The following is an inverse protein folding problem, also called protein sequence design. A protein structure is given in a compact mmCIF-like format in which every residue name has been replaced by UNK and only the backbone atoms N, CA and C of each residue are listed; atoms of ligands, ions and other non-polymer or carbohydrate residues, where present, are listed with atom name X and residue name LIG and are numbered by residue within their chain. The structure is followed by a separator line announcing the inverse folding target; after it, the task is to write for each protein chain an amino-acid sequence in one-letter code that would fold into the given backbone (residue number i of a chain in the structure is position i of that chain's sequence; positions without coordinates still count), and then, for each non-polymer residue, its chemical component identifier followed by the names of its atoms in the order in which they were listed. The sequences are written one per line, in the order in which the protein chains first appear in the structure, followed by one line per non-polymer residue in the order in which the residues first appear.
data_IF_658502123345
#
_entry.id   IF_658502123345
#
_cell.length_a   1.000
_cell.length_b   1.000
_cell.length_c   1.000
_cell.angle_alpha   90.00
_cell.angle_beta   90.00
_cell.angle_gamma   90.00
#
_symmetry.space_group_name_H-M   'P 1'
#
loop_
_entity.id
_entity.type
_entity.pdbx_description
1 polymer ?
#
# COMPACT_ATOMS: atom_id res chain seq x y z
N UNK A 1 -31.67 -9.36 10.99
CA UNK A 1 -30.36 -9.22 10.11
C UNK A 1 -29.15 -9.01 10.25
N UNK A 2 -28.34 -10.29 10.13
CA UNK A 2 -26.99 -10.31 10.87
C UNK A 2 -26.34 -9.32 9.50
N UNK A 3 -25.77 -8.54 9.23
CA UNK A 3 -24.78 -7.78 8.58
C UNK A 3 -23.76 -8.89 9.21
N UNK A 4 -23.06 -9.67 8.42
CA UNK A 4 -22.21 -10.69 8.77
C UNK A 4 -20.67 -10.14 9.74
N UNK A 5 -20.32 -10.71 10.49
CA UNK A 5 -19.53 -9.75 11.47
C UNK A 5 -18.09 -10.56 10.52
N UNK A 6 -18.15 -11.43 9.65
CA UNK A 6 -17.54 -11.70 8.67
C UNK A 6 -17.14 -10.68 8.05
N UNK A 7 -17.97 -9.65 7.34
CA UNK A 7 -17.52 -8.69 6.49
C UNK A 7 -16.25 -7.51 7.09
N UNK A 8 -16.51 -7.15 8.18
CA UNK A 8 -15.95 -5.87 8.85
C UNK A 8 -15.03 -6.91 9.57
N UNK A 9 -14.41 -7.83 9.56
CA UNK A 9 -12.95 -8.19 10.08
C UNK A 9 -12.06 -9.14 8.57
N UNK A 10 -12.56 -8.82 7.66
CA UNK A 10 -11.88 -9.34 6.55
C UNK A 10 -10.45 -8.72 6.16
N UNK A 11 -9.18 -9.27 7.28
CA UNK A 11 -7.60 -8.58 6.68
C UNK A 11 -7.81 -8.75 5.07
N UNK A 12 -6.70 -7.75 5.01
CA UNK A 12 -6.58 -7.43 3.50
C UNK A 12 -5.91 -8.92 2.84
N UNK A 13 -6.28 -8.96 1.43
CA UNK A 13 -5.27 -10.15 1.29
C UNK A 13 -4.05 -10.20 1.40
N UNK A 14 -3.47 -8.90 1.25
CA UNK A 14 -1.67 -7.90 1.16
C UNK A 14 -1.61 -8.44 2.54
N UNK A 15 -2.08 -8.21 3.96
CA UNK A 15 -1.83 -8.32 4.97
C UNK A 15 -1.19 -9.69 5.55
N UNK A 16 -1.04 -10.42 5.05
CA UNK A 16 -1.09 -11.96 5.10
C UNK A 16 -0.18 -12.78 4.14
N UNK A 17 0.63 -11.77 3.13
CA UNK A 17 1.44 -12.39 2.23
C UNK A 17 3.00 -12.03 2.83
N UNK A 18 4.22 -12.81 2.61
CA UNK A 18 5.51 -12.40 2.85
C UNK A 18 5.79 -11.37 1.36
N UNK A 19 6.85 -10.84 1.67
CA UNK A 19 7.63 -9.60 1.01
C UNK A 19 6.88 -9.98 -0.48
N UNK A 20 7.66 -10.97 -0.96
CA UNK A 20 8.22 -11.35 -2.57
C UNK A 20 6.61 -11.74 -2.60
N UNK A 21 5.24 -12.65 -1.87
CA UNK A 21 4.33 -12.65 -2.48
C UNK A 21 2.87 -11.26 -2.44
N UNK A 22 3.41 -10.22 -1.53
CA UNK A 22 3.20 -8.98 -1.94
C UNK A 22 3.45 -8.03 -2.82
N UNK A 23 5.32 -8.23 -3.43
CA UNK A 23 5.39 -7.35 -4.51
C UNK A 23 4.80 -8.05 -5.60
N UNK A 24 4.78 -9.45 -5.74
CA UNK A 24 4.34 -10.07 -7.09
C UNK A 24 2.78 -10.03 -6.86
N UNK A 25 1.92 -10.05 -6.34
CA UNK A 25 0.57 -9.40 -6.31
C UNK A 25 0.12 -8.06 -6.47
N UNK A 26 0.85 -7.07 -6.33
CA UNK A 26 1.09 -6.03 -6.61
C UNK A 26 1.54 -5.57 -7.75
N UNK A 27 2.50 -6.13 -8.05
CA UNK A 27 3.09 -5.99 -9.78
C UNK A 27 2.38 -6.55 -10.90
N UNK A 28 1.26 -7.50 -10.57
CA UNK A 28 0.94 -8.41 -11.35
C UNK A 28 -0.58 -7.63 -11.22
N UNK A 29 -1.23 -7.36 -11.10
CA UNK A 29 -2.25 -6.67 -10.63
C UNK A 29 -2.57 -5.03 -11.50
N UNK A 30 -3.49 -5.31 -12.50
CA UNK A 30 -3.80 -4.41 -13.38
C UNK A 30 -4.61 -3.11 -12.33
N UNK A 31 -5.36 -3.34 -12.33
CA UNK A 31 -6.17 -2.13 -11.27
C UNK A 31 -4.77 -1.70 -10.54
N UNK A 32 -3.89 -1.86 -10.10
CA UNK A 32 -2.71 -1.06 -9.03
C UNK A 32 -1.81 -0.45 -10.63
N UNK A 33 -1.44 -0.72 -11.32
CA UNK A 33 -0.31 -0.51 -12.51
C UNK A 33 0.03 0.93 -12.93
N UNK A 34 -1.16 1.74 -12.61
CA UNK A 34 -0.80 3.64 -13.04
C UNK A 34 -0.95 4.10 -11.16
N UNK A 35 -0.68 3.39 -10.30
CA UNK A 35 -0.46 4.51 -9.47
C UNK A 35 1.36 4.50 -8.62
N UNK A 36 1.90 6.04 -8.86
CA UNK A 36 3.15 6.40 -8.69
C UNK A 36 3.83 5.00 -7.61
N UNK A 37 3.65 4.93 -6.38
CA UNK A 37 4.55 3.89 -6.13
C UNK A 37 4.52 2.60 -6.85
N UNK A 38 3.86 1.86 -6.92
CA UNK A 38 3.53 1.13 -8.02
C UNK A 38 4.78 0.65 -9.58
N UNK A 39 4.50 1.66 -10.14
CA UNK A 39 5.41 2.34 -11.23
C UNK A 39 6.47 2.19 -10.75
N UNK A 40 7.23 3.16 -9.69
CA UNK A 40 8.36 3.02 -8.86
C UNK A 40 8.79 1.76 -8.81
N UNK A 41 8.30 1.47 -7.84
CA UNK A 41 8.51 -0.11 -7.27
C UNK A 41 8.37 -1.61 -8.87
N UNK A 42 7.94 -0.98 -9.85
CA UNK A 42 8.14 -2.17 -11.16
C UNK A 42 9.17 -1.72 -11.74
N UNK A 43 9.94 -0.25 -12.17
CA UNK A 43 11.25 0.13 -12.66
C UNK A 43 12.15 -0.67 -11.87
N UNK A 44 12.34 0.00 -10.36
CA UNK A 44 13.17 -0.87 -9.44
C UNK A 44 13.58 -1.92 -9.74
N UNK A 45 12.54 -2.62 -9.94
CA UNK A 45 12.67 -4.74 -9.88
C UNK A 45 13.22 -4.62 -11.40
N UNK A 46 12.72 -4.04 -12.25
CA UNK A 46 12.86 -4.25 -13.86
C UNK A 46 14.70 -3.84 -14.11
N UNK A 47 15.36 -2.66 -13.33
CA UNK A 47 16.46 -2.19 -13.07
C UNK A 47 17.25 -3.25 -12.74
N UNK A 48 17.07 -4.08 -11.64
CA UNK A 48 17.44 -5.10 -10.70
C UNK A 48 17.61 -6.14 -11.73
N UNK A 49 16.92 -6.65 -12.08
CA UNK A 49 17.02 -7.59 -12.96
C UNK A 49 18.14 -7.60 -14.27
N UNK A 50 17.89 -6.57 -14.51
CA UNK A 50 18.65 -6.27 -15.53
C UNK A 50 20.55 -6.26 -15.63
N UNK A 51 20.74 -5.23 -13.82
CA UNK A 51 21.87 -5.53 -13.64
C UNK A 51 22.53 -6.91 -12.94
N UNK A 52 21.97 -7.83 -12.42
CA UNK A 52 21.91 -9.12 -12.61
C UNK A 52 22.19 -9.88 -13.64
N UNK A 53 21.52 -9.85 -15.09
CA UNK A 53 21.26 -10.16 -15.97
C UNK A 53 23.01 -10.22 -16.94
N UNK A 54 23.20 -8.55 -16.28
CA UNK A 54 24.80 -8.04 -16.75
C UNK A 54 25.45 -8.81 -16.13
N UNK A 55 25.61 -8.65 -15.20
CA UNK A 55 26.87 -9.13 -13.99
C UNK A 55 27.15 -11.07 -14.56
N UNK A 56 26.44 -11.36 -14.37
CA UNK A 56 26.39 -12.87 -15.05
C UNK A 56 27.50 -13.03 -15.51
N UNK A 57 28.12 -12.27 -16.67
CA UNK A 57 29.28 -12.30 -17.85
C UNK A 57 30.38 -11.18 -17.53
N UNK A 58 30.78 -11.22 -16.02
CA UNK A 58 31.64 -10.36 -15.66
C UNK A 58 32.25 -10.62 -14.49
N UNK A 59 32.73 -12.51 -14.25
CA UNK A 59 33.66 -12.51 -12.61
C UNK A 59 34.87 -12.46 -12.41
N UNK A 60 35.26 -11.34 -12.74
CA UNK A 60 36.57 -11.11 -12.53
C UNK A 60 36.15 -9.07 -12.56
N UNK A 61 36.14 -8.56 -11.59
CA UNK A 61 36.63 -6.97 -11.29
C UNK A 61 36.15 -6.46 -10.11
N UNK A 62 37.29 -6.73 -9.06
CA UNK A 62 37.49 -6.19 -8.02
C UNK A 62 37.11 -4.48 -7.69
N UNK A 63 36.91 -4.51 -6.99
CA UNK A 63 36.37 -2.85 -6.24
C UNK A 63 37.19 -1.51 -6.85
N UNK A 64 35.92 -0.64 -7.12
CA UNK A 64 36.17 0.85 -6.86
C UNK A 64 34.82 1.42 -8.25
N UNK A 65 33.56 1.41 -8.04
CA UNK A 65 32.86 2.29 -8.62
C UNK A 65 32.22 3.50 -7.87
N UNK A 66 33.50 3.98 -8.66
CA UNK A 66 33.27 5.96 -8.64
C UNK A 66 32.05 6.15 -9.36
N UNK A 67 30.76 7.13 -8.94
CA UNK A 67 30.01 7.09 -9.40
C UNK A 67 29.02 7.11 -9.30
N UNK A 68 27.88 6.08 -8.28
CA UNK A 68 27.24 5.96 -8.13
C UNK A 68 26.67 7.02 -7.39
N UNK A 69 25.48 7.76 -7.34
CA UNK A 69 24.90 8.66 -6.26
C UNK A 69 24.08 7.50 -5.54
N UNK A 70 24.89 7.16 -4.42
CA UNK A 70 24.73 6.09 -3.52
C UNK A 70 23.67 7.25 -2.20
N UNK A 71 22.43 6.91 -2.00
CA UNK A 71 21.35 7.85 -1.27
C UNK A 71 21.91 7.03 0.69
N UNK A 72 21.88 7.98 1.03
CA UNK A 72 22.03 7.57 2.35
C UNK A 72 20.77 7.15 3.19
N UNK A 73 21.29 5.91 3.89
CA UNK A 73 20.12 5.51 5.13
C UNK A 73 18.89 6.29 5.39
N UNK A 74 19.43 7.77 5.89
CA UNK A 74 18.44 8.63 6.66
C UNK A 74 17.31 8.97 5.14
N UNK A 75 18.43 8.91 3.92
CA UNK A 75 17.53 9.25 3.63
C UNK A 75 16.50 8.88 2.65
N UNK A 76 16.60 7.52 2.29
CA UNK A 76 15.36 6.57 2.11
C UNK A 76 14.30 6.43 3.29
N UNK A 77 15.09 6.34 4.19
CA UNK A 77 13.87 6.15 5.63
C UNK A 77 13.19 7.37 5.55
N UNK A 78 13.85 8.84 5.54
CA UNK A 78 13.37 9.84 5.51
C UNK A 78 12.11 9.92 4.21
N UNK A 79 12.63 9.45 2.98
CA UNK A 79 11.16 9.39 1.51
C UNK A 79 10.41 8.43 2.76
N UNK A 80 10.43 7.44 2.57
CA UNK A 80 9.35 6.59 3.05
C UNK A 80 8.25 6.95 3.83
N UNK A 81 8.47 7.68 4.83
CA UNK A 81 7.78 8.39 5.88
C UNK A 81 7.39 9.31 4.97
N UNK A 82 8.13 10.23 4.25
CA UNK A 82 7.17 11.22 3.63
C UNK A 82 5.91 10.43 2.42
N UNK A 83 6.18 9.47 1.89
CA UNK A 83 5.21 8.97 1.45
C UNK A 83 3.90 8.21 1.84
N UNK A 84 3.94 7.66 3.05
CA UNK A 84 3.40 6.97 3.98
C UNK A 84 2.65 8.44 4.40
N UNK A 85 3.52 9.34 5.08
CA UNK A 85 2.08 10.69 5.62
C UNK A 85 1.46 11.15 3.89
N UNK A 86 1.94 11.22 2.99
CA UNK A 86 1.35 11.92 2.17
C UNK A 86 0.16 10.53 1.63
N UNK A 87 0.18 9.39 1.42
CA UNK A 87 -0.94 8.40 1.26
C UNK A 87 -2.27 8.45 2.55
N UNK A 88 -1.31 8.72 3.72
CA UNK A 88 -2.00 8.88 4.89
C UNK A 88 -3.18 9.83 4.80
N UNK A 89 -2.70 10.94 3.82
CA UNK A 89 -3.70 12.35 4.43
C UNK A 89 -4.87 11.86 2.82
N UNK A 90 -4.21 11.49 1.46
CA UNK A 90 -4.67 11.35 0.48
C UNK A 90 -6.15 10.42 0.83
N UNK A 91 -5.50 8.84 1.34
CA UNK A 91 -6.77 8.16 2.01
C UNK A 91 -7.87 8.41 2.75
N UNK A 92 -7.08 9.47 3.85
CA UNK A 92 -8.47 10.43 4.88
C UNK A 92 -9.37 11.23 3.93
N UNK A 93 -8.86 11.64 3.43
CA UNK A 93 -9.59 12.92 2.05
C UNK A 93 -10.64 11.95 1.34
N UNK A 94 -10.10 11.33 0.92
CA UNK A 94 -11.08 9.67 0.12
C UNK A 94 -11.68 9.44 0.97
N UNK A 95 -12.02 8.57 2.37
CA UNK A 95 -12.38 8.13 3.17
C UNK A 95 -13.49 9.27 3.77
N UNK A 96 -13.25 10.59 3.64
CA UNK A 96 -13.97 11.53 4.11
C UNK A 96 -15.21 12.12 3.38
N UNK A 97 -14.78 11.96 1.79
CA UNK A 97 -15.02 12.05 1.08
C UNK A 97 -16.32 10.84 0.32
N UNK A 98 -16.35 9.52 0.72
CA UNK A 98 -16.47 8.08 0.50
C UNK A 98 -17.98 8.14 1.55
N UNK A 99 -17.61 8.69 2.63
CA UNK A 99 -18.44 8.80 4.34
C UNK A 99 -19.56 10.47 3.63
N UNK A 100 -19.25 11.31 3.09
CA UNK A 100 -19.76 12.27 2.48
C UNK A 100 -20.82 11.83 1.57
N UNK A 101 -21.00 11.42 0.63
CA UNK A 101 -21.24 10.92 -0.50
C UNK A 101 -22.50 9.61 -0.04
N UNK A 102 -22.11 8.85 1.19
CA UNK A 102 -22.62 7.86 1.52
C UNK A 102 -23.79 8.48 2.19
N UNK A 103 -23.77 10.02 3.22
CA UNK A 103 -24.89 10.50 3.85
C UNK A 103 -25.91 11.32 2.97
N UNK A 104 -24.96 12.20 1.68
CA UNK A 104 -26.16 12.77 0.93
C UNK A 104 -27.00 11.68 -0.06
N UNK A 105 -26.40 10.64 -0.17
CA UNK A 105 -27.35 9.44 -0.92
C UNK A 105 -28.33 8.78 -0.11
N UNK A 106 -27.95 8.76 1.42
CA UNK A 106 -29.18 8.23 2.24
C UNK A 106 -30.06 9.74 2.49
N UNK A 107 -30.00 10.58 2.93
CA UNK A 107 -30.60 11.71 2.91
C UNK A 107 -31.01 12.12 1.46
N UNK A 108 -31.42 11.76 0.12
CA UNK A 108 -31.83 11.90 -1.15
C UNK A 108 -32.50 10.81 -1.60
N UNK A 109 -32.39 9.70 -1.03
CA UNK A 109 -32.87 8.63 -1.13
C UNK A 109 -34.14 8.27 0.04
N UNK A 110 -34.85 9.26 0.55
CA UNK A 110 -36.16 9.09 1.39
C UNK A 110 -37.25 8.98 -0.33
N UNK A 111 -36.83 9.01 -1.59
CA UNK A 111 -37.57 9.07 -2.77
C UNK A 111 -36.84 8.03 -3.60
N UNK A 112 -36.03 6.77 -3.31
CA UNK A 112 -36.85 5.83 -4.22
C UNK A 112 -35.41 4.50 -4.38
N UNK A 113 -34.66 4.58 -3.10
CA UNK A 113 -33.65 3.24 -3.47
C UNK A 113 -33.24 2.30 -2.00
N UNK A 114 -33.72 0.94 -2.14
CA UNK A 114 -33.25 0.70 -0.91
C UNK A 114 -32.15 0.89 -0.07
N UNK A 115 -32.06 1.02 1.51
CA UNK A 115 -31.09 1.27 2.43
C UNK A 115 -29.85 0.24 2.33
N UNK A 116 -30.41 -1.04 1.85
CA UNK A 116 -29.61 -2.39 1.51
C UNK A 116 -28.35 -2.45 0.14
N UNK A 117 -29.00 -1.63 -0.63
CA UNK A 117 -28.59 -1.54 -1.83
C UNK A 117 -27.37 -0.41 -1.57
N UNK A 118 -28.01 0.74 -0.92
CA UNK A 118 -27.06 1.51 -0.84
C UNK A 118 -25.78 1.49 0.41
N UNK A 119 -25.95 0.77 1.17
CA UNK A 119 -24.88 -0.28 2.09
C UNK A 119 -24.09 -1.12 1.25
N UNK A 120 -24.44 -1.79 0.94
CA UNK A 120 -23.60 -2.80 -0.41
C UNK A 120 -22.74 -2.15 -1.68
N UNK A 121 -23.53 -0.70 -1.86
CA UNK A 121 -22.48 0.21 -3.18
C UNK A 121 -21.42 0.43 -2.08
N UNK A 122 -21.99 1.53 -0.91
CA UNK A 122 -20.52 1.91 -0.16
C UNK A 122 -19.64 1.29 0.42
N UNK A 123 -20.66 -0.38 0.96
CA UNK A 123 -18.99 -1.22 1.27
C UNK A 123 -18.16 -1.79 0.29
N UNK A 124 -18.90 -1.74 -1.40
CA UNK A 124 -18.00 -2.30 -1.84
C UNK A 124 -16.49 -1.18 -2.56
N UNK A 125 -17.21 -0.06 -2.68
CA UNK A 125 -16.32 0.98 -2.81
C UNK A 125 -15.35 1.51 -1.70
N UNK A 126 -15.65 1.38 -0.62
CA UNK A 126 -14.64 1.49 0.59
C UNK A 126 -13.42 -0.06 0.36
N UNK A 127 -14.01 -1.39 -0.04
CA UNK A 127 -12.94 -2.40 -0.03
C UNK A 127 -12.02 -1.66 -1.26
N UNK A 128 -12.71 -1.60 -2.25
CA UNK A 128 -11.97 -0.86 -2.90
C UNK A 128 -10.78 -0.10 -3.20
N UNK A 129 -11.38 1.04 -2.34
CA UNK A 129 -10.60 2.04 -1.83
C UNK A 129 -9.45 1.69 -0.40
N UNK A 130 -9.66 0.60 0.15
CA UNK A 130 -8.76 -0.27 1.27
C UNK A 130 -7.59 -0.68 0.22
N UNK A 131 -8.29 -1.69 -0.91
CA UNK A 131 -7.25 -2.08 -1.45
C UNK A 131 -6.25 -1.74 -2.40
N UNK A 132 -6.67 -0.72 -2.73
CA UNK A 132 -5.93 0.53 -3.20
C UNK A 132 -5.11 1.22 -2.17
N UNK A 133 -5.08 1.57 -1.22
CA UNK A 133 -4.59 1.73 0.17
C UNK A 133 -3.35 1.04 0.23
N UNK A 134 -3.65 -0.25 0.66
CA UNK A 134 -2.55 -1.62 0.94
C UNK A 134 -1.59 -1.59 -0.40
N UNK A 135 -2.61 -1.65 -1.65
CA UNK A 135 -1.26 -1.71 -2.61
C UNK A 135 -0.11 -0.73 -2.53
N UNK A 136 -0.42 0.53 -2.40
CA UNK A 136 0.77 1.28 -2.61
C UNK A 136 1.47 2.20 -1.99
N UNK A 137 0.71 1.60 -0.26
CA UNK A 137 1.28 1.37 1.16
C UNK A 137 3.01 0.17 1.53
N UNK A 138 1.94 -0.66 0.83
CA UNK A 138 2.95 -2.00 0.31
C UNK A 138 3.98 -1.67 -0.60
N UNK A 139 3.74 -0.97 -1.82
CA UNK A 139 4.51 -1.15 -2.88
C UNK A 139 5.43 -0.15 -2.38
N UNK A 140 5.14 0.79 -1.79
CA UNK A 140 6.33 2.31 -0.98
C UNK A 140 7.22 1.77 -0.01
N UNK A 141 6.74 0.68 1.23
CA UNK A 141 8.01 0.00 1.83
C UNK A 141 8.33 -0.93 0.90
N UNK A 142 8.14 -1.86 0.16
CA UNK A 142 8.61 -3.01 -0.84
C UNK A 142 9.71 -2.02 -1.37
N UNK A 143 9.60 -1.08 -1.92
CA UNK A 143 10.54 -0.45 -2.88
C UNK A 143 11.30 0.23 -1.62
N UNK A 144 11.62 0.99 -0.60
CA UNK A 144 12.51 1.30 0.59
C UNK A 144 13.42 -0.02 0.67
N UNK A 145 12.32 -1.00 1.29
CA UNK A 145 13.36 -2.07 1.79
C UNK A 145 14.40 -2.33 0.40
N UNK A 146 13.73 -2.87 -0.40
CA UNK A 146 14.69 -3.02 -1.85
C UNK A 146 16.20 -2.19 -1.79
N UNK A 147 15.78 -0.89 -1.52
CA UNK A 147 16.44 0.60 -2.06
C UNK A 147 17.88 0.03 -0.67
N UNK A 148 17.50 -0.08 0.21
CA UNK A 148 18.09 -0.38 2.04
C UNK A 148 18.63 -1.80 1.56
N UNK A 149 18.48 -2.78 1.18
CA UNK A 149 18.93 -3.89 1.02
C UNK A 149 20.46 -4.04 -0.29
N UNK A 150 19.54 -3.28 -1.60
CA UNK A 150 20.45 -2.94 -2.26
C UNK A 150 21.84 -2.63 -2.16
N UNK A 151 21.80 -1.45 -1.12
CA UNK A 151 23.01 -0.92 -0.96
C UNK A 151 23.73 -1.60 1.08
N UNK A 152 22.88 -2.60 1.22
CA UNK A 152 23.48 -3.17 2.53
C UNK A 152 23.43 -2.58 3.73
N UNK A 153 22.38 -1.71 3.58
CA UNK A 153 22.16 -1.06 5.00
C UNK A 153 21.24 -1.96 5.85
N UNK A 154 21.02 -1.84 7.14
CA UNK A 154 20.15 -2.18 8.34
C UNK A 154 19.48 -1.88 8.33
N UNK A 155 18.42 -1.27 8.30
CA UNK A 155 17.08 -0.65 9.04
C UNK A 155 15.57 -1.41 9.07
N UNK A 156 14.94 -1.52 10.44
CA UNK A 156 14.08 -1.33 10.46
C UNK A 156 12.62 -1.01 10.35
N UNK A 157 12.87 0.91 9.67
CA UNK A 157 12.25 1.47 9.54
C UNK A 157 10.97 1.04 8.60
N UNK A 158 11.25 0.13 7.58
CA UNK A 158 10.52 -0.22 6.54
C UNK A 158 9.55 -1.36 7.36
N UNK A 159 9.84 -2.26 8.28
CA UNK A 159 9.02 -3.14 8.89
C UNK A 159 7.93 -2.63 9.87
N UNK A 160 8.50 -1.90 10.64
CA UNK A 160 8.07 -0.84 11.70
C UNK A 160 7.03 0.24 11.20
N UNK A 161 7.16 0.14 9.73
CA UNK A 161 5.88 1.24 8.99
C UNK A 161 4.79 0.01 8.63
N UNK A 162 5.39 -1.38 8.46
CA UNK A 162 3.96 -2.43 8.05
C UNK A 162 3.07 -2.30 9.42
N UNK A 163 4.27 -2.56 10.27
CA UNK A 163 2.88 -2.44 11.66
C UNK A 163 2.48 -1.55 12.15
N UNK A 164 2.77 -0.31 11.67
CA UNK A 164 2.09 0.63 12.09
C UNK A 164 0.92 0.91 11.67
N UNK A 165 1.35 0.50 10.17
CA UNK A 165 0.35 0.53 9.02
C UNK A 165 -0.92 -0.60 9.76
N UNK A 166 -0.82 -1.68 9.31
CA UNK A 166 -1.59 -3.16 9.64
C UNK A 166 -2.39 -2.73 11.20
N UNK A 167 -1.49 -2.26 12.27
CA UNK A 167 -2.45 -1.46 13.76
C UNK A 167 -3.20 -0.37 13.62
N UNK A 168 -3.15 0.26 12.38
CA UNK A 168 -3.61 1.59 12.32
C UNK A 168 -4.99 1.26 11.75
N UNK A 169 -4.97 0.39 10.71
CA UNK A 169 -5.90 -0.32 10.00
C UNK A 169 -6.82 -1.01 10.52
N UNK A 170 -6.51 -1.83 11.78
CA UNK A 170 -7.27 -2.85 12.28
C UNK A 170 -8.24 -1.87 13.45
N UNK A 171 -7.18 -0.59 14.13
CA UNK A 171 -7.55 0.24 15.19
C UNK A 171 -9.23 0.97 14.73
N UNK A 172 -8.60 1.70 13.65
CA UNK A 172 -9.72 2.41 12.81
C UNK A 172 -10.79 1.52 12.57
N UNK A 173 -11.03 0.23 12.22
CA UNK A 173 -11.85 -0.66 11.83
C UNK A 173 -12.53 -0.89 13.51
N UNK A 174 -12.02 -1.32 14.37
CA UNK A 174 -12.76 -1.78 15.84
C UNK A 174 -13.38 -0.14 16.03
N UNK A 175 -12.92 0.94 15.97
CA UNK A 175 -13.09 2.07 16.02
C UNK A 175 -14.20 2.27 15.40
N UNK A 176 -14.72 2.45 14.19
CA UNK A 176 -16.01 2.26 13.08
C UNK A 176 -16.58 1.11 13.94
N UNK A 177 -16.65 0.06 14.24
CA UNK A 177 -17.45 -1.31 14.59
C UNK A 177 -18.07 -0.86 15.67
N UNK A 178 -17.00 -0.11 16.93
CA UNK A 178 -17.38 0.06 18.45
C UNK A 178 -18.52 1.65 17.88
N UNK A 179 -19.04 2.33 16.80
CA UNK A 179 -20.16 2.91 16.59
C UNK A 179 -21.25 2.64 15.93
N UNK A 180 -21.30 1.33 15.54
CA UNK A 180 -22.47 0.42 14.94
C UNK A 180 -23.14 -0.42 16.00
#
# INVERSE_FOLDING_TARGET
MAFDKYFLNRQSDLDGKSKEEQKQAILNNEEFKDFPEVIELKKQVEETDKEIIAGTNDQNKNSEAEGVDRPSQAKIEADLNQKLTSLQNDYNSKIAGLVNSAKKELDSKQKGGSKKELVQKYIGLSESLESQCDARVYAAINFAENELSKYGYQSSVPAQAKTVYQQTKKDRRMHLLSKL
#
